data_IF_479736798795
#
_entry.id   IF_479736798795
#
_cell.length_a   1.000
_cell.length_b   1.000
_cell.length_c   1.000
_cell.angle_alpha   90.00
_cell.angle_beta   90.00
_cell.angle_gamma   90.00
#
_symmetry.space_group_name_H-M   'P 1'
#
loop_
_entity.id
_entity.type
_entity.pdbx_description
1 polymer ?
#
# COMPACT_ATOMS: atom_id res chain seq x y z
N UNK A 1 37.25 -30.71 2.65
CA UNK A 1 35.82 -29.96 1.89
C UNK A 1 35.38 -28.85 3.10
N UNK A 2 36.58 -28.01 2.80
CA UNK A 2 36.32 -26.79 3.18
C UNK A 2 36.60 -25.53 2.78
N UNK A 3 36.73 -25.87 1.07
CA UNK A 3 36.70 -24.68 -0.09
C UNK A 3 35.31 -24.42 -0.39
N UNK A 4 34.48 -25.85 -0.29
CA UNK A 4 33.37 -25.26 -1.15
C UNK A 4 32.59 -24.46 -0.57
N UNK A 5 32.82 -24.63 0.68
CA UNK A 5 31.79 -23.43 1.35
C UNK A 5 31.80 -22.08 1.20
N UNK A 6 32.98 -21.62 1.29
CA UNK A 6 33.34 -20.16 0.40
C UNK A 6 32.88 -19.59 -0.75
N UNK A 7 32.44 -20.61 -1.76
CA UNK A 7 32.01 -20.39 -2.91
C UNK A 7 30.21 -19.93 -2.94
N UNK A 8 29.54 -20.73 -2.03
CA UNK A 8 28.26 -20.26 -1.20
C UNK A 8 28.17 -19.31 -0.53
N UNK A 9 28.91 -18.76 0.28
CA UNK A 9 28.87 -17.48 0.97
C UNK A 9 28.71 -16.21 -0.01
N UNK A 10 30.01 -16.74 -0.96
CA UNK A 10 29.63 -15.11 -2.05
C UNK A 10 28.83 -15.12 -2.75
N UNK A 11 27.62 -16.32 -3.17
CA UNK A 11 26.72 -15.45 -4.51
C UNK A 11 25.62 -15.16 -3.50
N UNK A 12 25.27 -15.25 -2.75
CA UNK A 12 24.10 -15.20 -1.55
C UNK A 12 23.98 -13.49 -1.90
N UNK A 13 25.04 -12.76 -1.49
CA UNK A 13 24.85 -11.38 -1.86
C UNK A 13 24.76 -10.54 -3.03
N UNK A 14 24.37 -11.05 -4.06
CA UNK A 14 23.80 -10.89 -5.31
C UNK A 14 22.53 -11.23 -5.56
N UNK A 15 21.84 -11.34 -4.74
CA UNK A 15 20.13 -11.88 -5.02
C UNK A 15 19.27 -10.41 -4.55
N UNK A 16 20.11 -9.11 -3.98
CA UNK A 16 19.33 -7.87 -3.30
C UNK A 16 18.99 -7.20 -4.84
N UNK A 17 17.96 -8.03 -5.48
CA UNK A 17 17.39 -7.12 -6.15
C UNK A 17 16.58 -5.74 -6.00
N UNK A 18 17.13 -5.12 -5.48
CA UNK A 18 16.43 -3.77 -4.40
C UNK A 18 15.52 -2.74 -6.06
N UNK A 19 15.44 -3.22 -6.38
CA UNK A 19 14.69 -1.95 -7.46
C UNK A 19 14.01 -1.03 -6.77
N UNK A 20 14.65 -0.08 -5.83
CA UNK A 20 13.99 0.73 -5.37
C UNK A 20 13.42 1.77 -6.82
N UNK A 21 12.86 1.17 -7.47
CA UNK A 21 12.48 2.46 -8.47
C UNK A 21 11.71 3.61 -7.27
N UNK A 22 12.54 5.02 -7.36
CA UNK A 22 12.27 5.84 -6.84
C UNK A 22 11.53 6.47 -7.23
N UNK A 23 10.50 6.00 -7.90
CA UNK A 23 8.95 6.44 -8.03
C UNK A 23 8.18 7.25 -6.85
N UNK A 24 7.88 8.56 -7.61
CA UNK A 24 7.05 9.79 -6.45
C UNK A 24 6.15 8.99 -5.93
N UNK A 25 5.41 8.04 -7.02
CA UNK A 25 4.38 7.88 -6.78
C UNK A 25 4.15 6.44 -5.65
N UNK A 26 3.52 6.18 -5.24
CA UNK A 26 3.46 5.13 -3.68
C UNK A 26 2.81 3.49 -4.65
N UNK A 27 3.36 2.70 -4.03
CA UNK A 27 3.45 1.18 -4.75
C UNK A 27 3.23 0.37 -3.12
N UNK A 28 2.76 -0.95 -3.17
CA UNK A 28 2.50 -2.16 -2.32
C UNK A 28 1.29 -1.99 -1.28
N UNK A 29 0.72 -2.97 -0.68
CA UNK A 29 -0.24 -3.04 0.45
C UNK A 29 0.27 -1.06 1.33
N UNK A 30 -1.24 -0.67 1.58
CA UNK A 30 -1.34 0.71 2.26
C UNK A 30 -2.29 0.10 2.68
N UNK A 31 -2.90 0.80 4.32
CA UNK A 31 -4.17 0.53 4.56
C UNK A 31 -3.98 2.12 5.53
N UNK A 32 -4.80 2.80 4.92
CA UNK A 32 -4.99 4.30 5.54
C UNK A 32 -5.46 4.22 6.76
N UNK A 33 -5.37 4.96 7.63
CA UNK A 33 -5.77 5.28 8.81
C UNK A 33 -7.12 6.03 8.48
N UNK A 34 -8.29 6.55 9.71
CA UNK A 34 -9.06 7.04 9.57
C UNK A 34 -9.39 8.69 9.28
N UNK A 35 -7.82 8.72 10.32
CA UNK A 35 -7.59 10.26 10.35
C UNK A 35 -7.13 10.64 9.11
N UNK A 36 -6.10 9.95 8.02
CA UNK A 36 -5.76 10.21 6.74
C UNK A 36 -6.79 9.92 5.45
N UNK A 37 -8.04 9.30 5.85
CA UNK A 37 -8.96 8.98 5.01
C UNK A 37 -10.17 10.43 5.20
N UNK A 38 -10.17 10.63 6.47
CA UNK A 38 -10.87 12.05 6.88
C UNK A 38 -10.50 13.30 5.93
N UNK A 39 -9.14 13.41 6.48
CA UNK A 39 -8.33 14.25 5.02
C UNK A 39 -8.42 14.53 3.72
N UNK A 40 -8.23 12.76 3.22
CA UNK A 40 -8.48 12.62 1.72
C UNK A 40 -9.88 12.69 1.23
N UNK A 41 -10.73 12.78 2.03
CA UNK A 41 -12.27 13.08 1.61
C UNK A 41 -12.34 14.57 1.72
N UNK A 42 -11.81 15.69 2.71
CA UNK A 42 -11.83 17.01 3.04
C UNK A 42 -10.81 16.76 1.32
N UNK A 43 -9.88 16.67 1.03
CA UNK A 43 -9.15 17.38 0.12
C UNK A 43 -9.85 16.86 -1.75
N UNK A 44 -10.55 15.87 -1.38
CA UNK A 44 -11.34 15.23 -2.70
C UNK A 44 -12.61 16.87 -3.11
N UNK A 45 -13.45 16.52 -2.31
CA UNK A 45 -14.33 17.54 -1.96
C UNK A 45 -13.99 18.50 -2.50
N UNK A 46 -12.87 19.78 -1.79
CA UNK A 46 -12.61 20.50 -2.06
C UNK A 46 -13.44 21.81 -1.58
N UNK A 47 -13.53 23.00 -2.41
CA UNK A 47 -13.95 24.28 -2.20
C UNK A 47 -13.99 25.22 -3.37
N UNK A 48 -14.07 26.16 -3.28
CA UNK A 48 -13.92 27.30 -4.51
C UNK A 48 -12.63 27.78 -4.81
N UNK A 49 -11.98 27.85 -3.57
CA UNK A 49 -10.59 28.08 -3.85
C UNK A 49 -9.74 26.81 -3.25
N UNK A 50 -10.55 25.78 -2.82
CA UNK A 50 -9.43 24.44 -2.55
C UNK A 50 -9.62 23.26 -3.57
N UNK A 51 -9.67 23.77 -5.02
CA UNK A 51 -9.42 22.34 -6.07
C UNK A 51 -8.25 21.32 -5.85
N UNK A 52 -8.48 20.06 -5.59
CA UNK A 52 -7.35 19.20 -5.09
C UNK A 52 -6.64 19.56 -5.96
N UNK A 53 -4.87 18.67 -5.87
CA UNK A 53 -4.05 18.93 -6.14
C UNK A 53 -2.95 17.92 -6.15
N UNK A 54 -2.53 17.95 -5.33
CA UNK A 54 -1.34 16.86 -4.95
C UNK A 54 -1.83 15.93 -3.40
N UNK A 55 -1.84 14.56 -3.01
CA UNK A 55 -2.38 14.11 -1.80
C UNK A 55 -0.89 13.33 -1.77
N UNK A 56 0.12 13.63 -0.50
CA UNK A 56 1.02 12.57 -0.28
C UNK A 56 0.60 11.88 1.25
N UNK A 57 0.92 10.64 1.15
CA UNK A 57 0.97 9.57 1.78
C UNK A 57 1.63 8.52 2.80
N UNK A 58 2.33 8.92 4.07
CA UNK A 58 3.40 7.71 4.45
C UNK A 58 3.22 6.40 4.30
N UNK A 59 4.21 5.61 3.73
CA UNK A 59 3.85 4.10 3.52
C UNK A 59 3.22 3.36 5.00
N UNK A 60 3.04 3.77 6.17
CA UNK A 60 2.41 3.53 6.97
C UNK A 60 0.95 3.62 7.63
N UNK A 61 0.57 4.65 6.64
CA UNK A 61 -0.79 4.72 5.93
C UNK A 61 -1.09 6.02 7.52
N UNK A 62 -0.24 6.49 8.33
CA UNK A 62 -1.31 7.00 9.46
C UNK A 62 -0.61 8.48 9.15
N UNK A 63 0.24 9.37 7.96
CA UNK A 63 0.06 10.96 8.48
C UNK A 63 -0.10 10.93 6.36
N UNK A 64 0.66 12.55 6.01
CA UNK A 64 -0.42 12.87 4.78
C UNK A 64 0.22 14.23 5.12
N UNK A 65 0.32 15.00 3.35
CA UNK A 65 0.39 15.76 3.29
C UNK A 65 -0.42 16.70 2.31
N UNK A 66 -1.49 17.23 2.04
CA UNK A 66 -2.10 17.98 0.78
C UNK A 66 -1.95 19.11 0.38
N UNK A 67 -1.79 19.42 -1.06
CA UNK A 67 -1.71 21.07 -1.80
C UNK A 67 -3.42 20.83 -2.20
N UNK A 68 -4.06 22.42 -2.31
CA UNK A 68 -4.93 23.05 -3.37
C UNK A 68 -4.44 24.10 -4.40
N UNK A 69 -4.66 23.96 -5.40
CA UNK A 69 -5.25 24.94 -6.35
C UNK A 69 -6.40 26.03 -6.39
N UNK A 70 -5.53 27.23 -5.70
CA UNK A 70 -6.53 28.09 -5.52
C UNK A 70 -7.09 28.51 -6.95
N UNK A 71 -6.45 28.51 -8.01
CA UNK A 71 -7.01 28.92 -9.48
C UNK A 71 -7.45 28.29 -9.95
N UNK A 72 -8.38 26.87 -9.39
CA UNK A 72 -9.06 25.76 -9.73
C UNK A 72 -8.33 24.20 -10.54
N UNK A 73 -9.04 23.36 -10.87
CA UNK A 73 -8.76 21.84 -11.09
C UNK A 73 -7.58 22.58 -12.16
N UNK A 74 -6.49 21.30 -12.51
CA UNK A 74 -5.58 21.57 -13.48
C UNK A 74 -4.59 23.15 -13.85
N UNK A 75 -4.89 23.49 -13.36
CA UNK A 75 -4.06 25.55 -13.00
C UNK A 75 -2.67 25.65 -12.07
N UNK A 76 -2.44 24.59 -11.57
CA UNK A 76 -1.52 24.34 -10.08
C UNK A 76 -0.35 23.21 -11.46
N UNK A 77 0.94 23.69 -11.22
CA UNK A 77 1.79 22.98 -11.26
C UNK A 77 3.24 22.67 -10.30
N UNK A 78 4.24 21.81 -10.39
CA UNK A 78 4.72 21.70 -9.16
C UNK A 78 4.85 21.02 -8.39
N UNK A 79 5.79 20.87 -7.26
CA UNK A 79 5.15 20.87 -5.99
C UNK A 79 5.92 19.46 -5.49
N UNK A 80 5.85 18.52 -6.23
CA UNK A 80 5.91 16.84 -5.85
C UNK A 80 7.16 16.64 -5.17
N UNK A 81 8.35 17.64 -4.99
CA UNK A 81 9.28 17.15 -4.36
C UNK A 81 9.13 17.83 -2.84
N UNK A 82 8.11 19.19 -3.07
CA UNK A 82 8.02 19.78 -1.91
C UNK A 82 7.30 19.01 -0.74
N UNK A 83 5.81 18.76 -1.73
CA UNK A 83 5.11 17.57 -0.43
C UNK A 83 5.41 16.29 -0.17
N UNK A 84 6.34 15.45 -0.62
CA UNK A 84 6.79 14.35 -0.11
C UNK A 84 7.87 15.15 0.81
N UNK A 85 8.52 16.15 0.57
CA UNK A 85 9.74 16.79 1.84
C UNK A 85 9.02 17.13 3.41
N UNK A 86 7.98 17.56 3.31
CA UNK A 86 6.97 18.08 3.84
C UNK A 86 6.34 16.73 4.27
N UNK A 87 5.88 15.63 4.30
CA UNK A 87 5.10 14.99 4.30
C UNK A 87 6.29 14.01 5.24
N UNK A 88 7.51 13.88 5.03
CA UNK A 88 8.16 12.99 5.48
C UNK A 88 8.79 13.63 6.70
N UNK A 89 8.52 14.92 7.04
CA UNK A 89 8.99 15.50 7.93
C UNK A 89 7.82 15.31 9.25
N UNK A 90 6.67 15.39 8.71
CA UNK A 90 5.44 15.17 9.57
C UNK A 90 5.24 14.11 9.73
N UNK A 91 5.78 12.80 9.19
CA UNK A 91 5.38 11.18 9.64
C UNK A 91 6.53 11.34 10.26
N UNK A 92 7.75 11.92 10.20
CA UNK A 92 8.98 11.25 11.63
C UNK A 92 8.49 12.38 12.74
N UNK A 93 8.06 13.57 12.27
CA UNK A 93 7.63 14.23 13.87
C UNK A 93 6.29 13.44 14.75
N UNK A 94 5.65 12.44 13.95
CA UNK A 94 4.59 11.76 14.73
C UNK A 94 4.97 10.38 15.07
N UNK A 95 6.67 9.88 14.81
CA UNK A 95 6.96 8.65 15.20
C UNK A 95 7.03 7.78 13.72
N UNK A 96 7.05 8.07 13.04
CA UNK A 96 6.63 7.20 11.48
C UNK A 96 8.24 6.69 10.74
N UNK A 97 8.33 6.44 10.15
CA UNK A 97 10.19 6.39 9.33
C UNK A 97 10.56 7.27 8.43
N UNK A 98 9.09 8.15 7.66
CA UNK A 98 9.24 8.90 6.88
C UNK A 98 9.82 8.40 5.51
N UNK A 99 8.45 8.08 4.91
CA UNK A 99 8.26 7.43 3.51
C UNK A 99 7.24 7.50 2.86
N UNK A 100 7.07 9.03 2.75
CA UNK A 100 5.63 9.28 2.24
C UNK A 100 6.14 9.06 0.56
N UNK A 101 5.09 9.10 -0.02
CA UNK A 101 4.52 9.22 -1.53
C UNK A 101 3.60 9.72 -2.09
N UNK A 102 3.23 10.44 -3.29
CA UNK A 102 2.37 10.98 -3.87
C UNK A 102 1.36 9.62 -3.77
N UNK A 103 0.10 10.18 -3.28
CA UNK A 103 -0.81 9.03 -3.21
C UNK A 103 -2.14 9.51 -4.21
N UNK A 104 -2.32 10.77 -4.64
CA UNK A 104 -3.24 11.06 -5.71
C UNK A 104 -2.57 12.30 -6.18
N UNK A 105 -3.46 12.55 -7.62
CA UNK A 105 -3.12 14.05 -8.33
C UNK A 105 -4.62 14.26 -8.53
N UNK A 106 -4.74 15.53 -8.19
CA UNK A 106 -6.51 15.96 -8.07
C UNK A 106 -6.71 14.60 -7.89
N UNK A 107 -8.64 14.15 -8.66
CA UNK A 107 -8.82 13.57 -7.96
C UNK A 107 -8.49 11.93 -8.37
N UNK A 108 -7.35 11.47 -8.68
CA UNK A 108 -6.66 10.31 -9.15
C UNK A 108 -6.27 9.56 -8.50
N UNK A 109 -6.26 8.09 -7.72
CA UNK A 109 -5.43 7.62 -7.09
C UNK A 109 -4.08 7.02 -8.08
N UNK A 110 -2.78 7.17 -7.61
CA UNK A 110 -1.74 7.11 -8.00
C UNK A 110 -1.04 6.18 -7.42
N UNK A 111 -1.60 5.49 -6.01
CA UNK A 111 -1.11 4.80 -5.44
C UNK A 111 -0.82 3.56 -6.07
N UNK A 112 -0.27 2.43 -6.61
CA UNK A 112 -0.29 1.03 -7.35
C UNK A 112 0.02 -0.02 -5.98
N UNK A 113 -1.67 -0.62 -5.20
CA UNK A 113 -1.56 -1.97 -5.25
C UNK A 113 -2.03 -3.12 -5.60
N UNK A 114 -2.07 -3.26 -6.99
CA UNK A 114 -2.70 -3.84 -8.32
C UNK A 114 -3.76 -3.65 -8.44
N UNK A 115 -4.89 -2.86 -7.09
CA UNK A 115 -6.18 -2.97 -7.68
C UNK A 115 -6.28 -1.34 -7.77
N UNK A 116 -5.63 -0.44 -7.07
CA UNK A 116 -6.43 1.15 -7.04
C UNK A 116 -5.19 2.03 -7.84
N UNK A 117 -4.82 1.68 -8.83
CA UNK A 117 -3.48 2.94 -9.66
C UNK A 117 -4.72 3.21 -10.66
N UNK A 118 -4.68 4.63 -11.09
CA UNK A 118 -5.63 5.43 -11.57
C UNK A 118 -7.48 5.38 -11.48
N UNK A 119 -7.50 5.12 -10.67
CA UNK A 119 -8.83 4.75 -10.10
C UNK A 119 -9.48 6.16 -9.60
N UNK A 120 -10.60 7.08 -10.36
CA UNK A 120 -11.22 8.25 -10.01
C UNK A 120 -11.85 8.20 -9.11
N UNK A 121 -12.17 9.49 -8.10
CA UNK A 121 -12.65 9.39 -6.75
C UNK A 121 -13.53 10.65 -7.35
N UNK A 122 -14.79 10.51 -7.25
CA UNK A 122 -16.05 11.82 -7.75
C UNK A 122 -16.45 12.33 -6.32
N UNK A 123 -15.94 14.35 -6.69
CA UNK A 123 -16.26 15.25 -5.37
C UNK A 123 -17.53 15.09 -5.41
N UNK A 124 -18.63 14.59 -5.82
CA UNK A 124 -20.48 14.48 -5.41
C UNK A 124 -20.40 13.15 -4.82
N UNK A 125 -19.54 12.07 -4.58
CA UNK A 125 -19.53 11.38 -3.54
C UNK A 125 -20.18 11.78 -2.57
N UNK A 126 -20.72 10.54 -1.91
CA UNK A 126 -20.60 11.08 0.02
C UNK A 126 -19.44 10.74 0.84
N UNK A 127 -19.43 10.65 2.13
CA UNK A 127 -18.27 10.18 2.91
C UNK A 127 -18.60 8.81 2.53
N UNK A 128 -19.25 8.10 3.04
CA UNK A 128 -19.68 7.11 3.14
C UNK A 128 -19.38 6.28 1.96
N UNK A 129 -19.66 6.43 0.80
CA UNK A 129 -19.08 6.24 -0.40
C UNK A 129 -17.65 6.14 -1.14
N UNK A 130 -17.61 7.08 -0.48
CA UNK A 130 -15.52 7.64 -0.60
C UNK A 130 -15.32 6.51 -0.04
N UNK A 131 -15.35 6.38 1.50
CA UNK A 131 -14.95 5.27 2.33
C UNK A 131 -14.84 3.84 1.88
N UNK A 132 -16.09 3.68 1.25
CA UNK A 132 -16.61 2.29 0.39
C UNK A 132 -15.45 1.94 -0.46
N UNK A 133 -15.74 3.18 -1.42
CA UNK A 133 -14.35 2.63 -2.63
C UNK A 133 -13.05 2.89 -2.43
N UNK A 134 -12.74 3.03 -1.45
CA UNK A 134 -11.20 3.24 -0.89
C UNK A 134 -11.15 1.47 0.15
N UNK A 135 -12.19 0.66 0.86
CA UNK A 135 -12.13 -0.68 1.18
C UNK A 135 -12.49 -1.12 -0.16
N UNK A 136 -12.92 -1.22 -1.74
CA UNK A 136 -12.98 -2.00 -2.67
C UNK A 136 -11.82 -1.99 -2.92
N UNK A 137 -10.72 -0.96 -3.05
CA UNK A 137 -9.12 -0.50 -3.67
C UNK A 137 -8.19 -1.23 -2.84
N UNK A 138 -8.69 -1.98 -1.46
CA UNK A 138 -8.29 -2.73 -0.44
C UNK A 138 -7.08 -1.35 -0.01
N UNK A 139 -7.13 -0.04 0.27
CA UNK A 139 -6.78 0.90 0.19
C UNK A 139 -7.09 1.48 2.00
N UNK A 140 -7.67 0.90 2.49
CA UNK A 140 -8.52 1.43 3.95
C UNK A 140 -9.40 0.40 4.31
N UNK A 141 -9.50 0.01 5.89
CA UNK A 141 -10.48 -0.40 6.52
C UNK A 141 -10.03 -2.05 6.63
N UNK A 142 -8.93 -2.37 6.37
CA UNK A 142 -7.92 -3.45 6.12
C UNK A 142 -7.70 -3.88 7.61
N UNK A 143 -9.05 -4.25 8.35
CA UNK A 143 -8.20 -4.79 9.66
C UNK A 143 -7.14 -5.48 9.94
N UNK A 144 -6.51 -5.14 11.76
CA UNK A 144 -5.53 -5.41 12.37
C UNK A 144 -4.99 -7.02 12.04
N UNK A 145 -6.03 -7.88 11.46
CA UNK A 145 -5.92 -9.44 11.03
C UNK A 145 -4.62 -9.73 10.31
N UNK A 146 -3.53 -8.82 9.45
CA UNK A 146 -2.43 -9.28 8.20
C UNK A 146 -1.61 -9.16 8.77
N UNK A 147 -1.12 -9.23 10.31
CA UNK A 147 0.17 -10.29 10.87
C UNK A 147 0.48 -11.01 9.88
N UNK A 148 1.68 -11.11 9.31
CA UNK A 148 2.47 -12.40 8.16
C UNK A 148 1.78 -13.30 7.60
N UNK A 149 1.55 -12.94 6.39
CA UNK A 149 1.50 -13.67 5.17
C UNK A 149 1.39 -13.42 4.08
N UNK A 150 1.98 -12.69 3.17
CA UNK A 150 1.61 -12.66 2.01
C UNK A 150 2.27 -13.68 1.27
N UNK A 151 1.88 -14.81 1.54
CA UNK A 151 1.63 -15.79 0.35
C UNK A 151 0.23 -16.55 0.46
N UNK A 152 -0.14 -16.19 -1.23
CA UNK A 152 -1.53 -16.09 -1.27
C UNK A 152 -2.11 -17.56 -0.61
N UNK A 153 -3.60 -17.27 -0.29
CA UNK A 153 -4.30 -18.53 0.28
C UNK A 153 -4.33 -19.78 -0.94
N UNK A 154 -4.05 -19.32 -2.25
CA UNK A 154 -4.17 -20.12 -3.28
C UNK A 154 -2.53 -20.73 -3.25
N UNK A 155 -1.77 -20.48 -3.24
CA UNK A 155 -0.59 -21.05 -3.23
C UNK A 155 -0.03 -21.95 -1.60
N UNK A 156 -0.91 -21.40 -0.61
CA UNK A 156 -0.16 -22.21 0.43
C UNK A 156 -1.46 -23.70 0.32
N UNK A 157 -2.47 -23.54 -0.25
CA UNK A 157 -3.26 -24.78 -0.98
C UNK A 157 -2.91 -25.42 -1.90
N UNK A 158 -1.91 -25.27 -3.04
CA UNK A 158 -1.21 -25.94 -3.62
C UNK A 158 -0.04 -26.23 -3.32
N UNK A 159 0.65 -25.62 -2.36
CA UNK A 159 2.05 -26.68 -1.89
C UNK A 159 1.51 -27.59 -0.56
N UNK A 160 0.48 -27.44 0.01
CA UNK A 160 0.09 -28.42 1.06
C UNK A 160 -0.68 -29.73 -0.03
N UNK A 161 -1.25 -29.44 -1.19
CA UNK A 161 -1.76 -30.36 -1.36
C UNK A 161 -0.60 -31.05 -2.41
N UNK A 162 0.58 -30.54 -3.11
CA UNK A 162 1.87 -31.28 -3.23
C UNK A 162 2.46 -32.24 -1.91
N UNK A 163 2.16 -31.57 -1.09
CA UNK A 163 3.04 -32.61 -0.04
C UNK A 163 2.03 -33.89 0.44
N UNK A 164 0.71 -33.21 0.24
CA UNK A 164 -0.31 -34.45 0.28
C UNK A 164 0.08 -35.65 -0.84
N UNK A 165 -0.07 -34.90 -2.25
CA UNK A 165 0.16 -35.70 -3.10
C UNK A 165 1.93 -36.56 -3.33
N UNK A 166 2.80 -36.19 -2.93
CA UNK A 166 4.16 -36.74 -2.63
C UNK A 166 4.19 -37.47 -1.71
N UNK A 167 3.24 -37.63 -0.53
CA UNK A 167 3.20 -38.98 0.62
C UNK A 167 3.94 -38.10 1.95
N UNK A 168 4.47 -36.84 1.82
CA UNK A 168 4.85 -36.66 2.53
C UNK A 168 4.38 -36.40 3.95
N UNK A 169 3.20 -36.38 3.66
CA UNK A 169 2.27 -35.28 4.90
C UNK A 169 0.93 -36.78 4.77
N UNK A 170 0.47 -37.34 6.06
CA UNK A 170 -1.27 -37.98 5.60
C UNK A 170 -2.20 -37.34 5.65
N UNK A 171 -3.09 -38.04 5.22
CA UNK A 171 -4.50 -37.67 5.13
C UNK A 171 -4.93 -36.35 6.33
N UNK A 172 -5.06 -37.24 7.76
CA UNK A 172 -5.38 -36.73 8.94
C UNK A 172 -4.59 -35.22 8.66
N UNK A 173 -3.07 -35.08 8.76
CA UNK A 173 -2.06 -34.10 8.62
C UNK A 173 -2.54 -33.19 7.84
N UNK A 174 -2.95 -33.11 6.67
CA UNK A 174 -3.15 -32.87 5.19
C UNK A 174 -5.01 -31.85 5.75
N UNK A 175 -6.11 -33.09 6.42
CA UNK A 175 -7.10 -31.83 6.92
C UNK A 175 -7.23 -30.93 7.99
N UNK A 176 -6.09 -31.45 8.58
CA UNK A 176 -6.18 -30.54 9.83
C UNK A 176 -5.21 -29.20 9.51
N UNK A 177 -4.01 -29.35 8.20
CA UNK A 177 -3.41 -28.12 7.58
C UNK A 177 -4.36 -27.59 7.33
N UNK A 178 -5.25 -28.09 6.64
CA UNK A 178 -6.15 -27.24 5.31
C UNK A 178 -7.63 -26.49 6.42
N UNK A 179 -7.89 -26.63 7.58
CA UNK A 179 -8.56 -26.09 8.42
C UNK A 179 -7.68 -25.19 9.24
N UNK A 180 -6.94 -25.17 9.22
CA UNK A 180 -6.54 -24.08 9.56
C UNK A 180 -6.02 -23.14 8.85
N UNK A 181 -5.41 -23.15 7.65
CA UNK A 181 -5.42 -22.07 6.13
C UNK A 181 -6.52 -21.73 6.07
N UNK A 182 -8.02 -22.53 6.09
CA UNK A 182 -9.31 -21.92 5.89
C UNK A 182 -10.05 -20.97 6.72
N UNK A 183 -9.63 -20.89 7.95
CA UNK A 183 -10.00 -20.52 9.24
C UNK A 183 -9.08 -19.28 9.58
N UNK A 184 -8.41 -18.79 9.10
CA UNK A 184 -7.65 -17.45 8.97
C UNK A 184 -7.76 -16.29 8.37
#
# INVERSE_FOLDING_TARGET
MKKFLLFIITNIFLLQNSYASSTKYGYGDLNLSDFVVDNFIRYIKGGHFEAPYLFAVAADGKQYQYYVCPAGLNNCGGGDEKILEECNSYSRKEGGKGNCKIFARLRTIKWDNGSSRNKKIKSKWSNAEIREKLKEYNLYGLAASKSKNSEKISDQLEKLNSLFKSGAISEAEFKKAKNRILNN
#
